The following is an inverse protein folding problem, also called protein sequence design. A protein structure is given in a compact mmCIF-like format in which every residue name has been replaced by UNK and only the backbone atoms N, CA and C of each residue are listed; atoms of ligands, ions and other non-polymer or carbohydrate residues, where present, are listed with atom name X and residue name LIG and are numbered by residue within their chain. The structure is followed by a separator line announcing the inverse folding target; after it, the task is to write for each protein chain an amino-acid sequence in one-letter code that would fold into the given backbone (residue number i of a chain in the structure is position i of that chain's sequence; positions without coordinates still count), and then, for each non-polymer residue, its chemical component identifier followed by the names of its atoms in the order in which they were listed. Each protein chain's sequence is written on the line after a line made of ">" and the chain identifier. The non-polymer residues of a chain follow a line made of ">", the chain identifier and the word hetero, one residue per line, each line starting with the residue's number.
data_IF_702459635314
#
_entry.id   IF_702459635314
#
_cell.length_a   1.000
_cell.length_b   1.000
_cell.length_c   1.000
_cell.angle_alpha   90.00
_cell.angle_beta   90.00
_cell.angle_gamma   90.00
#
_symmetry.space_group_name_H-M   'P 1'
#
loop_
_entity.id
_entity.type
_entity.pdbx_description
1 polymer ?
#
# COMPACT_ATOMS: atom_id res chain seq x y z
N UNK A 1 27.20 -12.89 -15.13
CA UNK A 1 26.80 -12.21 -13.75
C UNK A 1 25.34 -11.76 -14.37
N UNK A 2 24.44 -12.12 -13.14
CA UNK A 2 23.42 -11.81 -13.36
C UNK A 2 22.54 -10.55 -12.93
N UNK A 3 21.59 -9.64 -13.62
CA UNK A 3 21.46 -8.22 -13.59
C UNK A 3 20.07 -8.25 -12.88
N UNK A 4 19.55 -7.28 -12.39
CA UNK A 4 18.22 -6.68 -12.02
C UNK A 4 18.36 -5.43 -12.71
N UNK A 5 17.31 -5.07 -13.74
CA UNK A 5 17.25 -3.93 -14.42
C UNK A 5 16.01 -2.91 -14.20
N UNK A 6 16.34 -1.68 -13.88
CA UNK A 6 15.19 -0.64 -13.40
C UNK A 6 15.19 0.08 -14.65
N UNK A 7 14.40 0.00 -15.37
CA UNK A 7 14.28 1.33 -16.24
C UNK A 7 14.18 2.52 -15.77
N UNK A 8 14.03 3.48 -16.70
CA UNK A 8 13.82 5.01 -15.87
C UNK A 8 12.44 4.90 -16.28
N UNK A 9 11.98 5.32 -14.18
CA UNK A 9 10.47 4.83 -13.88
C UNK A 9 9.86 6.51 -13.34
N UNK A 10 10.88 7.45 -13.53
CA UNK A 10 10.71 9.08 -13.10
C UNK A 10 11.58 10.27 -12.91
N UNK A 11 11.20 11.12 -12.94
CA UNK A 11 12.09 12.42 -13.09
C UNK A 11 13.11 13.01 -12.03
N UNK A 12 12.29 12.24 -10.90
CA UNK A 12 13.01 12.90 -9.77
C UNK A 12 13.66 11.27 -8.85
N UNK A 13 14.73 11.81 -8.24
CA UNK A 13 15.40 10.65 -7.32
C UNK A 13 14.54 9.85 -6.80
N UNK A 14 14.87 8.66 -6.67
CA UNK A 14 13.76 7.78 -5.84
C UNK A 14 14.24 7.26 -4.91
N UNK A 15 14.83 7.75 -3.73
CA UNK A 15 15.71 6.96 -2.36
C UNK A 15 15.10 5.97 -1.94
N UNK A 16 15.76 4.79 -1.47
CA UNK A 16 15.17 3.77 -0.96
C UNK A 16 14.25 3.18 -1.72
N UNK A 17 13.89 3.29 -3.01
CA UNK A 17 12.91 2.90 -3.35
C UNK A 17 12.08 1.01 -3.06
N UNK A 18 10.77 1.03 -2.25
CA UNK A 18 10.73 -0.44 -2.16
C UNK A 18 10.10 -1.03 -3.67
N UNK A 19 11.53 -2.41 -3.57
CA UNK A 19 11.58 -3.08 -4.50
C UNK A 19 10.97 -3.92 -4.37
N UNK A 20 9.58 -5.09 -5.21
CA UNK A 20 9.52 -6.59 -5.08
C UNK A 20 9.56 -6.79 -6.83
N UNK A 21 10.35 -7.79 -6.32
CA UNK A 21 11.14 -8.96 -7.82
C UNK A 21 10.70 -10.45 -7.56
N UNK A 22 10.45 -11.11 -8.20
CA UNK A 22 10.17 -12.63 -8.50
C UNK A 22 11.24 -13.41 -9.40
N UNK A 23 12.63 -14.00 -8.61
CA UNK A 23 13.09 -14.49 -9.71
C UNK A 23 13.18 -16.21 -9.37
N UNK A 24 13.47 -16.20 -10.77
CA UNK A 24 13.69 -17.83 -11.31
C UNK A 24 14.75 -18.30 -10.79
N UNK A 25 14.93 -19.62 -10.32
CA UNK A 25 16.21 -20.09 -9.77
C UNK A 25 16.15 -21.61 -10.76
N UNK A 26 17.22 -22.09 -12.15
CA UNK A 26 17.17 -23.39 -12.24
C UNK A 26 17.37 -24.57 -11.15
N UNK A 27 17.04 -25.27 -11.26
CA UNK A 27 16.71 -26.93 -9.91
C UNK A 27 18.43 -26.86 -9.64
N UNK A 28 18.39 -27.03 -8.61
CA UNK A 28 19.63 -27.13 -7.42
C UNK A 28 20.41 -26.19 -7.81
N UNK A 29 20.29 -25.11 -8.06
CA UNK A 29 21.27 -23.24 -8.26
C UNK A 29 21.07 -23.03 -7.07
N UNK A 30 19.69 -22.62 -6.35
CA UNK A 30 19.85 -21.79 -4.68
C UNK A 30 19.34 -23.07 -3.80
N UNK A 31 20.04 -22.96 -2.99
CA UNK A 31 19.63 -24.01 -2.18
C UNK A 31 18.77 -23.30 -1.06
N UNK A 32 19.10 -22.30 -0.48
CA UNK A 32 18.07 -21.72 0.25
C UNK A 32 18.32 -19.61 0.15
N UNK A 33 16.96 -19.25 0.67
CA UNK A 33 16.74 -17.82 -0.50
C UNK A 33 17.92 -16.76 0.73
N UNK A 34 18.52 -17.48 1.83
CA UNK A 34 19.90 -17.03 2.62
C UNK A 34 20.99 -16.68 1.67
N UNK A 35 21.13 -17.59 0.89
CA UNK A 35 22.27 -17.39 -0.53
C UNK A 35 22.57 -16.62 -1.30
N UNK A 36 21.32 -15.65 -1.53
CA UNK A 36 21.30 -14.62 -2.64
C UNK A 36 21.87 -13.36 -1.75
N UNK A 37 22.52 -12.90 -2.59
CA UNK A 37 23.85 -11.54 -2.65
C UNK A 37 23.08 -10.40 -3.82
N UNK A 38 22.81 -9.16 -3.72
CA UNK A 38 22.39 -8.30 -4.40
C UNK A 38 23.36 -7.71 -3.96
N UNK A 39 23.77 -6.84 -5.33
CA UNK A 39 24.98 -5.65 -5.15
C UNK A 39 24.65 -4.41 -6.15
N UNK A 40 24.79 -2.94 -5.28
CA UNK A 40 24.87 -1.76 -6.43
C UNK A 40 26.56 -1.04 -6.39
N UNK A 41 27.39 -1.36 -7.56
CA UNK A 41 28.33 -1.34 -7.31
C UNK A 41 29.18 -2.31 -6.27
N UNK A 42 30.01 -2.14 -5.78
CA UNK A 42 30.85 -2.77 -4.53
C UNK A 42 30.02 -3.03 -3.37
N UNK A 43 29.06 -2.06 -3.83
CA UNK A 43 28.24 -2.31 -2.30
C UNK A 43 26.76 -3.31 -1.49
N UNK A 44 26.85 -4.29 -0.91
CA UNK A 44 26.10 -5.29 -0.86
C UNK A 44 24.83 -5.01 -0.31
N UNK A 45 23.49 -5.43 -0.89
CA UNK A 45 22.06 -4.65 0.06
C UNK A 45 21.74 -5.29 0.81
N UNK A 46 20.89 -4.82 1.50
CA UNK A 46 19.95 -5.87 2.52
C UNK A 46 18.91 -6.24 2.04
N UNK A 47 18.50 -7.81 2.02
CA UNK A 47 18.03 -8.44 1.45
C UNK A 47 16.81 -8.63 2.24
N UNK A 48 15.32 -8.97 2.10
CA UNK A 48 14.22 -9.68 2.57
C UNK A 48 13.82 -10.67 1.47
N UNK A 49 13.85 -11.77 1.46
CA UNK A 49 13.61 -12.75 0.51
C UNK A 49 13.14 -13.78 1.04
N UNK A 50 12.05 -14.55 0.65
CA UNK A 50 11.25 -15.76 0.54
C UNK A 50 11.20 -16.93 -0.17
N UNK A 51 11.14 -18.03 -0.17
CA UNK A 51 10.90 -19.16 -1.52
C UNK A 51 9.64 -18.80 -1.95
N UNK A 52 8.40 -18.61 -3.24
CA UNK A 52 7.34 -18.87 -3.13
C UNK A 52 7.33 -20.40 -3.56
N UNK A 53 8.29 -20.99 -4.24
CA UNK A 53 8.08 -22.73 -5.11
C UNK A 53 9.50 -23.07 -4.67
N UNK A 54 9.58 -24.39 -4.57
CA UNK A 54 10.43 -25.35 -4.09
C UNK A 54 10.48 -26.57 -5.54
N UNK A 55 11.41 -26.75 -5.83
CA UNK A 55 11.95 -28.20 -6.55
C UNK A 55 11.41 -29.19 -5.78
N UNK A 56 11.59 -30.51 -6.68
CA UNK A 56 11.62 -31.87 -5.44
C UNK A 56 12.89 -31.99 -4.71
N UNK A 57 13.81 -31.34 -5.06
CA UNK A 57 15.29 -31.76 -4.02
C UNK A 57 14.87 -30.92 -3.35
N UNK A 58 14.03 -29.59 -2.82
CA UNK A 58 13.69 -28.97 -1.74
C UNK A 58 14.52 -27.41 -2.36
N UNK A 59 15.29 -27.30 -3.19
CA UNK A 59 16.34 -25.98 -3.96
C UNK A 59 15.38 -25.29 -4.56
N UNK A 60 15.07 -23.71 -4.24
CA UNK A 60 14.48 -22.36 -4.56
C UNK A 60 14.14 -22.57 -6.44
N UNK A 61 13.08 -22.63 -6.31
CA UNK A 61 12.77 -22.38 -8.01
C UNK A 61 11.93 -21.10 -8.26
N UNK A 62 11.26 -20.22 -7.35
CA UNK A 62 10.91 -19.13 -7.40
C UNK A 62 11.11 -18.21 -6.06
N UNK A 63 11.66 -17.43 -6.22
CA UNK A 63 12.10 -16.45 -4.67
C UNK A 63 11.57 -15.30 -5.01
N UNK A 64 10.76 -14.88 -4.27
CA UNK A 64 10.07 -13.36 -3.72
C UNK A 64 11.34 -12.54 -2.75
N UNK A 65 11.73 -11.55 -3.55
CA UNK A 65 13.06 -10.48 -3.30
C UNK A 65 12.33 -8.70 -2.67
N UNK A 66 12.36 -8.71 -1.78
CA UNK A 66 12.35 -7.32 -1.40
C UNK A 66 13.34 -6.28 -1.20
N UNK A 67 14.01 -5.64 -1.64
CA UNK A 67 15.22 -4.24 -1.76
C UNK A 67 14.42 -2.82 -1.64
N UNK A 68 15.44 -2.32 -1.18
CA UNK A 68 15.74 -0.59 -1.18
C UNK A 68 16.55 -0.08 -1.78
N UNK A 69 16.72 -0.25 -3.33
CA UNK A 69 17.80 0.61 -3.62
C UNK A 69 17.46 2.15 -3.87
N UNK A 70 18.65 2.78 -4.08
CA UNK A 70 18.40 4.53 -4.88
C UNK A 70 18.09 4.35 -6.31
N UNK A 71 17.19 4.78 -6.84
CA UNK A 71 16.94 5.08 -8.13
C UNK A 71 16.56 6.17 -8.76
N UNK A 72 17.93 6.59 -9.54
CA UNK A 72 17.94 7.92 -10.13
C UNK A 72 17.02 8.32 -11.04
N UNK A 73 16.72 9.84 -10.36
CA UNK A 73 15.74 10.65 -11.37
C UNK A 73 16.22 10.69 -12.90
N UNK A 74 15.46 10.55 -13.93
CA UNK A 74 15.63 10.49 -15.42
C UNK A 74 16.56 9.34 -15.99
N UNK A 75 17.08 8.72 -15.26
CA UNK A 75 18.27 8.02 -15.93
C UNK A 75 17.53 5.82 -14.86
N UNK A 76 18.10 5.16 -16.07
CA UNK A 76 17.97 3.89 -15.54
C UNK A 76 18.73 3.01 -14.62
N UNK A 77 18.47 2.33 -14.01
CA UNK A 77 19.65 1.28 -13.09
C UNK A 77 19.85 0.18 -12.75
N UNK A 78 21.17 -0.80 -12.74
CA UNK A 78 21.10 -2.06 -12.72
C UNK A 78 21.76 -2.55 -11.36
N UNK A 79 20.89 -3.46 -10.90
CA UNK A 79 21.67 -4.18 -9.81
C UNK A 79 22.54 -5.75 -10.00
N UNK A 80 23.14 -6.08 -9.55
CA UNK A 80 24.14 -7.34 -10.29
C UNK A 80 23.14 -8.20 -8.86
N UNK A 81 23.19 -9.50 -8.87
CA UNK A 81 22.95 -10.67 -7.86
C UNK A 81 23.97 -11.99 -8.42
N UNK A 82 24.23 -12.74 -7.13
CA UNK A 82 24.76 -13.92 -7.55
C UNK A 82 24.24 -14.96 -6.25
N UNK A 83 24.33 -16.02 -5.87
CA UNK A 83 24.52 -16.88 -5.34
C UNK A 83 25.94 -17.37 -4.55
N UNK A 84 25.76 -16.83 -3.26
CA UNK A 84 26.96 -17.43 -2.36
C UNK A 84 27.39 -18.65 -2.12
N UNK A 85 28.54 -19.23 -2.08
CA UNK A 85 28.62 -20.59 -1.86
C UNK A 85 28.50 -20.83 -0.18
N UNK A 86 28.76 -19.58 0.38
CA UNK A 86 28.93 -19.85 1.89
C UNK A 86 27.42 -19.03 2.29
N UNK A 87 26.69 -19.07 3.39
CA UNK A 87 25.81 -18.40 4.01
C UNK A 87 26.24 -17.18 4.79
N UNK A 88 26.18 -16.26 3.96
CA UNK A 88 26.31 -14.61 4.56
C UNK A 88 25.40 -14.11 4.65
N UNK A 89 24.89 -13.33 5.61
CA UNK A 89 23.36 -13.22 6.51
C UNK A 89 23.85 -11.85 5.35
N UNK A 90 22.32 -11.16 5.06
CA UNK A 90 22.59 -9.58 4.34
C UNK A 90 22.57 -9.09 5.26
N UNK A 91 23.60 -7.67 4.74
CA UNK A 91 23.12 -6.35 5.82
C UNK A 91 21.97 -6.00 6.12
N UNK A 92 22.39 -5.62 7.40
CA UNK A 92 21.03 -4.63 8.02
C UNK A 92 20.87 -3.67 7.26
N UNK A 93 19.37 -3.24 6.91
CA UNK A 93 18.77 -1.72 6.38
C UNK A 93 19.13 -0.78 7.73
N UNK A 94 19.64 0.32 7.46
CA UNK A 94 19.77 1.33 8.23
C UNK A 94 18.78 1.79 8.90
N UNK A 95 17.65 1.82 8.26
CA UNK A 95 16.43 1.65 8.94
C UNK A 95 15.14 0.31 8.93
N UNK A 96 14.88 -0.24 10.11
CA UNK A 96 13.74 -1.56 9.84
C UNK A 96 12.73 -1.40 10.45
N UNK A 97 11.77 -1.88 9.63
CA UNK A 97 10.13 -2.50 10.07
C UNK A 97 10.68 -2.91 11.26
N UNK A 98 9.83 -2.45 12.13
CA UNK A 98 9.48 -3.49 13.65
C UNK A 98 7.76 -3.79 13.52
N UNK A 99 7.68 -4.66 13.95
CA UNK A 99 5.67 -5.49 14.35
C UNK A 99 6.21 -5.66 15.62
N UNK A 100 4.63 -5.45 16.37
CA UNK A 100 4.29 -5.63 17.69
C UNK A 100 3.14 -6.00 17.36
N UNK A 101 3.02 -7.48 17.79
CA UNK A 101 1.14 -7.85 18.35
C UNK A 101 1.41 -7.56 19.84
N UNK A 102 -0.21 -7.27 20.03
CA UNK A 102 -1.01 -6.95 21.43
C UNK A 102 -2.52 -7.08 20.98
N UNK A 103 -2.72 -6.73 22.53
CA UNK A 103 -4.52 -7.50 22.37
C UNK A 103 -5.67 -6.29 21.65
N UNK A 104 -4.70 -5.05 21.65
CA UNK A 104 -5.27 -4.13 20.51
C UNK A 104 -5.29 -3.81 19.21
N UNK A 105 -4.32 -4.68 19.03
CA UNK A 105 -4.22 -5.12 17.28
C UNK A 105 -2.54 -4.88 17.01
N UNK A 106 -1.75 -4.68 16.13
CA UNK A 106 -0.62 -5.13 15.81
C UNK A 106 -0.12 -3.55 15.52
N UNK A 107 1.00 -3.21 16.19
CA UNK A 107 1.41 -1.65 15.88
C UNK A 107 2.97 -2.25 14.82
N UNK A 108 2.79 -1.15 13.97
CA UNK A 108 3.98 -1.20 12.79
C UNK A 108 4.72 0.48 12.96
N UNK A 109 5.80 0.40 13.01
CA UNK A 109 6.75 1.27 12.95
C UNK A 109 7.89 0.96 11.70
N UNK A 110 7.80 1.89 10.95
CA UNK A 110 8.92 1.96 9.96
C UNK A 110 9.77 2.63 9.90
N UNK A 111 10.23 3.45 11.15
CA UNK A 111 10.92 4.51 11.69
C UNK A 111 10.28 5.78 11.36
N UNK A 112 10.22 6.08 10.16
CA UNK A 112 9.51 7.63 10.37
C UNK A 112 8.30 7.36 10.53
N UNK A 113 7.32 6.30 10.11
CA UNK A 113 5.94 6.28 10.50
C UNK A 113 5.61 5.04 11.69
N UNK A 114 4.94 5.77 12.82
CA UNK A 114 4.52 4.51 13.60
C UNK A 114 2.83 4.44 13.78
N UNK A 115 2.29 3.37 13.50
CA UNK A 115 0.60 3.27 13.70
C UNK A 115 0.41 1.93 14.10
N UNK A 116 -1.19 1.21 14.41
CA UNK A 116 -1.50 0.47 14.58
C UNK A 116 -2.92 -0.03 13.66
N UNK A 117 -2.65 -1.19 13.03
CA UNK A 117 -3.46 -2.16 12.56
C UNK A 117 -3.84 -2.64 13.53
N UNK A 118 -5.67 -1.80 14.06
CA UNK A 118 -6.78 -2.26 15.21
C UNK A 118 -7.22 -3.87 14.87
N UNK A 119 -8.27 -3.93 16.23
CA UNK A 119 -9.04 -5.77 15.90
C UNK A 119 -10.10 -5.22 16.57
N UNK A 120 -10.73 -4.18 15.95
CA UNK A 120 -11.62 -3.40 16.40
C UNK A 120 -12.94 -3.31 14.59
N UNK A 121 -12.31 -3.81 13.93
CA UNK A 121 -12.62 -3.29 12.43
C UNK A 121 -11.56 -3.00 11.34
N UNK A 122 -12.02 -3.15 9.91
CA UNK A 122 -11.24 -2.97 9.38
C UNK A 122 -11.04 -1.49 9.03
N UNK A 123 -9.32 -0.40 9.74
CA UNK A 123 -10.05 0.67 9.69
C UNK A 123 -8.17 0.49 9.79
N UNK A 124 -7.84 1.22 8.41
CA UNK A 124 -6.19 0.90 8.46
C UNK A 124 -5.36 0.95 8.56
N UNK A 125 -5.02 2.72 9.81
CA UNK A 125 -4.11 3.04 10.21
C UNK A 125 -4.79 3.50 11.69
N UNK A 126 -4.43 3.33 12.55
CA UNK A 126 -4.75 4.29 14.00
C UNK A 126 -3.79 4.44 14.58
N UNK A 127 -3.82 4.89 15.99
CA UNK A 127 -2.49 5.96 17.06
C UNK A 127 -1.31 6.22 15.90
N UNK A 128 -1.30 7.20 14.58
CA UNK A 128 -0.45 7.55 14.12
C UNK A 128 0.31 8.71 14.62
N UNK A 129 2.18 8.16 14.38
CA UNK A 129 2.67 9.33 14.80
C UNK A 129 3.51 9.06 13.47
N UNK A 130 4.55 10.43 13.30
CA UNK A 130 5.31 10.82 12.39
C UNK A 130 6.28 11.34 12.80
N UNK A 131 7.52 10.87 12.80
CA UNK A 131 9.21 11.48 13.23
C UNK A 131 8.49 11.36 15.20
N UNK A 132 8.15 10.89 15.53
CA UNK A 132 7.65 10.73 16.64
C UNK A 132 6.36 11.83 17.41
N UNK A 133 6.07 12.35 16.77
CA UNK A 133 5.04 13.20 16.96
C UNK A 133 4.10 13.01 16.80
N UNK A 134 3.30 12.44 17.96
CA UNK A 134 1.87 12.17 17.85
C UNK A 134 0.65 12.90 16.85
N UNK A 135 0.27 12.48 15.46
CA UNK A 135 -0.73 13.10 14.80
C UNK A 135 -2.33 13.04 15.14
N UNK A 136 -2.49 11.80 15.51
CA UNK A 136 -4.09 11.51 15.22
C UNK A 136 -3.86 9.94 16.30
N UNK A 137 -4.54 10.52 17.32
CA UNK A 137 -4.97 9.78 18.39
C UNK A 137 -6.12 8.36 18.46
N UNK A 138 -7.43 9.28 17.76
CA UNK A 138 -8.60 9.09 17.41
C UNK A 138 -8.95 7.94 16.28
N UNK A 139 -9.82 7.70 15.58
CA UNK A 139 -10.38 6.97 14.48
C UNK A 139 -10.25 7.99 13.34
N UNK A 140 -9.47 8.11 12.63
CA UNK A 140 -9.26 9.27 11.52
C UNK A 140 -9.91 8.32 10.51
N UNK A 141 -9.55 7.32 10.07
CA UNK A 141 -10.67 6.29 9.39
C UNK A 141 -12.20 5.54 10.05
N UNK A 142 -13.14 5.80 8.95
CA UNK A 142 -14.48 5.46 8.91
C UNK A 142 -14.61 3.58 8.98
N UNK A 143 -13.51 2.80 8.02
CA UNK A 143 -13.61 1.73 7.48
C UNK A 143 -14.16 2.12 5.83
N UNK A 144 -14.29 0.93 5.22
CA UNK A 144 -14.76 0.74 4.19
C UNK A 144 -16.30 0.69 4.48
N UNK A 145 -16.96 1.50 3.68
CA UNK A 145 -18.14 1.71 3.29
C UNK A 145 -18.70 0.79 2.31
N UNK A 146 -19.79 -0.19 1.94
CA UNK A 146 -20.08 -0.34 0.81
C UNK A 146 -21.81 -0.33 0.82
N UNK A 147 -21.79 -0.19 -0.24
CA UNK A 147 -23.61 -0.21 -0.64
C UNK A 147 -24.05 -1.07 -2.00
N UNK A 148 -24.47 -1.91 -1.53
CA UNK A 148 -25.27 -3.16 -2.65
C UNK A 148 -26.44 -3.26 -2.48
N UNK A 149 -27.71 -3.15 -3.94
CA UNK A 149 -28.80 -3.49 -3.76
C UNK A 149 -29.78 -2.44 -2.95
N UNK A 150 -29.22 -1.05 -2.51
CA UNK A 150 -29.82 -0.25 -1.53
C UNK A 150 -29.39 -0.78 0.09
N UNK A 151 -28.29 -1.57 0.33
CA UNK A 151 -28.43 -2.38 1.51
C UNK A 151 -26.85 -1.40 2.04
N UNK A 152 -27.01 -0.46 3.14
CA UNK A 152 -25.27 -0.21 3.10
C UNK A 152 -24.93 -1.22 4.37
N UNK A 153 -23.54 -1.37 4.32
CA UNK A 153 -22.65 -2.23 5.53
C UNK A 153 -21.36 -1.77 5.32
N UNK A 154 -20.74 -1.51 6.81
CA UNK A 154 -19.07 -0.87 6.82
C UNK A 154 -18.67 -1.81 7.62
N UNK A 155 -16.65 -1.59 7.13
CA UNK A 155 -15.92 -2.39 8.03
C UNK A 155 -15.36 -1.61 9.11
N UNK A 156 -16.00 -0.99 10.29
CA UNK A 156 -15.66 0.18 11.13
C UNK A 156 -16.19 -0.53 12.28
N UNK A 157 -16.98 -1.24 12.26
CA UNK A 157 -17.24 -2.22 13.67
C UNK A 157 -17.34 -3.55 13.61
N UNK A 158 -16.74 -4.27 12.43
CA UNK A 158 -16.40 -5.33 11.95
C UNK A 158 -15.72 -6.24 13.29
N UNK A 159 -16.06 -7.20 13.32
CA UNK A 159 -15.13 -8.42 14.30
C UNK A 159 -14.16 -9.15 13.29
N UNK A 160 -12.68 -8.31 12.88
CA UNK A 160 -11.52 -9.19 12.16
C UNK A 160 -10.83 -9.33 12.66
N UNK A 161 -10.14 -10.45 12.43
CA UNK A 161 -8.68 -11.37 12.48
C UNK A 161 -7.82 -10.91 11.91
N UNK A 162 -6.69 -10.61 12.15
CA UNK A 162 -5.48 -10.13 12.23
C UNK A 162 -4.04 -10.89 12.03
N UNK A 163 -3.64 -10.81 10.94
CA UNK A 163 -2.26 -11.95 10.68
C UNK A 163 -1.14 -10.97 9.96
N UNK A 164 -0.05 -11.46 10.54
CA UNK A 164 1.29 -10.85 9.84
C UNK A 164 1.80 -11.86 9.05
N UNK A 165 0.90 -11.58 7.97
CA UNK A 165 1.57 -12.50 6.69
C UNK A 165 3.14 -12.42 6.02
N UNK A 166 3.73 -10.72 6.80
CA UNK A 166 5.29 -10.81 6.26
C UNK A 166 5.47 -10.08 7.46
N UNK A 167 7.01 -10.39 8.11
CA UNK A 167 7.64 -9.40 8.74
C UNK A 167 9.14 -9.60 8.59
N UNK A 168 9.92 -8.03 8.30
CA UNK A 168 11.25 -8.52 8.07
C UNK A 168 11.54 -7.10 8.15
N UNK A 169 12.81 -6.77 8.07
CA UNK A 169 13.40 -5.65 7.85
C UNK A 169 13.51 -4.55 7.24
N UNK A 170 12.66 -5.09 5.82
CA UNK A 170 12.44 -3.70 4.90
C UNK A 170 11.26 -3.54 4.63
N UNK A 171 10.19 -4.52 5.31
CA UNK A 171 9.14 -4.86 4.84
C UNK A 171 7.97 -5.64 5.60
N UNK A 172 7.04 -5.28 6.02
CA UNK A 172 5.37 -5.77 6.93
C UNK A 172 4.33 -5.73 5.90
N UNK A 173 3.87 -7.10 5.98
CA UNK A 173 2.52 -6.83 5.64
C UNK A 173 1.14 -7.74 6.88
N UNK A 174 0.28 -6.96 7.00
CA UNK A 174 -0.26 -7.34 8.02
C UNK A 174 -1.90 -7.69 7.22
N UNK A 175 -2.19 -8.56 7.26
CA UNK A 175 -3.34 -9.34 6.88
C UNK A 175 -4.64 -9.18 7.49
N UNK A 176 -5.81 -8.04 7.38
CA UNK A 176 -7.15 -8.05 7.66
C UNK A 176 -8.59 -8.92 7.22
N UNK A 177 -8.90 -9.39 7.75
CA UNK A 177 -9.88 -10.40 7.49
C UNK A 177 -11.20 -9.74 7.86
N UNK A 178 -12.80 -10.41 7.38
CA UNK A 178 -13.59 -10.03 8.23
C UNK A 178 -14.73 -10.34 7.38
N UNK A 179 -16.05 -9.70 7.91
CA UNK A 179 -17.28 -9.37 7.44
C UNK A 179 -18.17 -7.79 7.69
N UNK A 180 -18.62 -7.31 6.30
CA UNK A 180 -19.17 -6.01 6.70
C UNK A 180 -20.28 -6.31 7.45
N UNK A 181 -20.84 -5.00 8.19
CA UNK A 181 -21.69 -4.80 9.31
C UNK A 181 -22.80 -3.86 8.60
N UNK A 182 -23.97 -4.47 8.53
CA UNK A 182 -25.14 -3.40 8.66
C UNK A 182 -25.40 -2.80 9.81
N UNK A 183 -26.19 -1.95 9.53
CA UNK A 183 -26.48 -0.89 11.00
C UNK A 183 -27.39 -2.02 11.92
N UNK A 184 -27.58 -2.94 11.90
CA UNK A 184 -28.41 -4.11 12.64
C UNK A 184 -27.35 -4.41 13.13
N UNK A 185 -26.16 -4.66 13.18
CA UNK A 185 -25.39 -5.89 13.21
C UNK A 185 -25.09 -6.65 12.29
N UNK A 186 -25.82 -7.21 11.69
CA UNK A 186 -25.61 -8.94 10.33
C UNK A 186 -24.38 -8.42 9.67
N UNK A 187 -24.27 -9.89 9.82
CA UNK A 187 -22.92 -9.86 8.70
C UNK A 187 -23.04 -9.80 7.46
N UNK A 188 -22.56 -9.19 6.30
CA UNK A 188 -23.05 -9.37 4.70
C UNK A 188 -21.74 -9.94 4.20
N UNK A 189 -21.31 -8.88 3.84
CA UNK A 189 -20.25 -9.28 2.33
C UNK A 189 -18.79 -9.70 3.22
N UNK A 190 -17.71 -10.66 3.04
CA UNK A 190 -16.89 -11.25 3.49
C UNK A 190 -15.56 -9.76 2.77
N UNK A 191 -14.75 -10.00 3.49
CA UNK A 191 -13.56 -9.12 2.93
C UNK A 191 -12.31 -9.82 3.42
N UNK A 192 -11.19 -8.82 2.48
CA UNK A 192 -9.71 -9.22 3.18
C UNK A 192 -9.23 -7.94 2.49
N UNK A 193 -8.56 -7.15 3.44
CA UNK A 193 -7.41 -5.86 3.35
C UNK A 193 -5.95 -6.39 3.61
N UNK A 194 -5.06 -5.54 3.19
CA UNK A 194 -3.47 -5.85 3.16
C UNK A 194 -2.98 -4.41 3.80
N UNK A 195 -2.31 -4.01 5.22
CA UNK A 195 -1.91 -3.00 5.61
C UNK A 195 -0.20 -3.39 5.07
N UNK A 196 0.31 -2.38 4.02
CA UNK A 196 1.62 -2.65 3.63
C UNK A 196 2.76 -1.73 3.82
N UNK A 197 3.86 -2.22 4.88
CA UNK A 197 4.51 -0.77 5.36
C UNK A 197 6.31 -1.27 4.64
N UNK A 198 7.18 -0.20 4.77
CA UNK A 198 8.40 -0.17 4.32
C UNK A 198 9.25 0.27 5.04
N UNK A 199 10.06 -0.10 5.39
CA UNK A 199 11.48 0.73 5.90
C UNK A 199 12.14 2.08 5.52
N UNK A 200 11.77 3.54 6.55
CA UNK A 200 11.77 4.28 6.24
C UNK A 200 11.17 5.59 5.46
N UNK A 201 9.92 4.68 5.29
CA UNK A 201 8.53 5.33 4.32
C UNK A 201 8.19 5.53 5.43
N UNK A 202 7.14 7.16 4.99
CA UNK A 202 5.90 7.84 5.97
C UNK A 202 4.97 7.32 5.30
N UNK A 203 4.74 6.69 4.43
CA UNK A 203 3.41 5.83 3.89
C UNK A 203 2.91 4.80 4.20
N UNK A 204 1.93 4.03 3.61
CA UNK A 204 1.60 2.78 4.13
C UNK A 204 0.76 2.47 2.74
N UNK A 205 0.62 1.38 2.07
CA UNK A 205 -0.56 0.96 1.36
C UNK A 205 -1.65 0.00 1.82
N UNK A 206 -2.31 0.63 1.39
CA UNK A 206 -3.52 -0.75 1.64
C UNK A 206 -3.79 -1.19 0.71
N UNK A 207 -4.50 -2.58 0.75
CA UNK A 207 -5.08 -3.24 -0.66
C UNK A 207 -6.88 -3.33 0.32
N UNK A 208 -7.88 -3.73 -0.34
CA UNK A 208 -8.75 -3.88 0.07
C UNK A 208 -9.97 -4.50 -0.91
N UNK A 209 -10.34 -5.70 -0.83
CA UNK A 209 -11.03 -6.83 -1.50
C UNK A 209 -12.56 -6.80 -0.68
N UNK A 210 -13.56 -6.85 -1.34
CA UNK A 210 -14.80 -7.83 -0.66
C UNK A 210 -14.73 -9.18 -1.53
N UNK A 211 -16.02 -9.66 -0.93
CA UNK A 211 -16.01 -10.89 -1.96
C UNK A 211 -17.51 -11.52 -1.42
N UNK A 212 -18.30 -11.80 -2.33
CA UNK A 212 -19.70 -11.96 -2.64
C UNK A 212 -20.02 -13.37 -2.34
N UNK A 213 -20.68 -13.78 -1.24
CA UNK A 213 -21.04 -15.11 -1.58
C UNK A 213 -22.58 -15.35 -0.75
N UNK A 214 -23.46 -14.29 -1.08
CA UNK A 214 -25.02 -14.28 -1.23
C UNK A 214 -25.68 -15.34 -1.80
N UNK A 215 -26.97 -15.52 -1.53
CA UNK A 215 -27.93 -15.96 -2.06
C UNK A 215 -28.07 -15.48 -3.66
N UNK A 216 -28.10 -14.37 -3.54
CA UNK A 216 -28.38 -13.86 -4.82
C UNK A 216 -27.15 -13.69 -5.74
N UNK A 217 -27.03 -14.50 -7.29
CA UNK A 217 -25.95 -14.58 -8.14
C UNK A 217 -25.26 -12.97 -8.27
N UNK A 218 -25.63 -12.14 -8.00
CA UNK A 218 -25.59 -10.73 -9.01
C UNK A 218 -26.01 -10.06 -7.67
N UNK A 219 -24.91 -8.85 -7.79
CA UNK A 219 -25.36 -7.52 -6.66
C UNK A 219 -24.95 -6.53 -7.32
N UNK A 220 -26.13 -5.23 -7.36
CA UNK A 220 -25.84 -3.97 -7.99
C UNK A 220 -24.72 -3.50 -7.32
N UNK A 221 -23.28 -3.26 -7.13
CA UNK A 221 -22.81 -2.33 -6.63
C UNK A 221 -22.85 -0.77 -6.69
N UNK A 222 -23.24 -0.07 -5.89
CA UNK A 222 -23.53 1.01 -5.70
C UNK A 222 -22.27 2.47 -5.59
N UNK A 223 -21.57 1.86 -4.28
CA UNK A 223 -20.44 2.53 -3.70
C UNK A 223 -19.86 1.34 -3.35
N UNK A 224 -18.19 2.08 -2.67
CA UNK A 224 -17.21 1.83 -2.35
C UNK A 224 -16.43 3.30 -1.60
N UNK A 225 -16.79 3.45 -0.31
CA UNK A 225 -16.07 4.26 0.26
C UNK A 225 -15.01 4.30 1.78
N UNK A 226 -13.75 4.52 1.48
CA UNK A 226 -12.97 4.80 2.61
C UNK A 226 -13.04 6.09 2.99
N UNK A 227 -13.52 7.18 4.20
CA UNK A 227 -13.23 8.17 4.83
C UNK A 227 -12.23 8.60 5.55
N UNK A 228 -11.36 9.60 5.45
CA UNK A 228 -10.77 10.24 6.30
C UNK A 228 -11.16 11.24 7.01
N UNK A 229 -11.21 11.44 8.35
CA UNK A 229 -11.57 12.65 9.11
C UNK A 229 -10.49 13.13 9.86
N UNK A 230 -10.10 14.43 9.83
CA UNK A 230 -9.42 15.26 10.99
C UNK A 230 -10.44 16.34 11.32
N UNK A 231 -10.08 16.97 12.68
CA UNK A 231 -10.32 18.59 13.34
C UNK A 231 -9.37 19.18 12.66
N UNK A 232 -9.05 19.85 11.90
CA UNK A 232 -8.34 20.92 11.44
C UNK A 232 -8.08 22.15 12.91
N UNK A 233 -6.43 21.96 12.46
CA UNK A 233 -5.90 23.29 13.28
C UNK A 233 -5.83 24.27 12.27
N UNK A 234 -7.24 25.28 12.71
CA UNK A 234 -7.20 26.38 11.28
C UNK A 234 -7.56 26.15 10.54
N UNK A 235 -7.96 26.98 9.27
CA UNK A 235 -7.81 26.84 8.01
C UNK A 235 -7.26 25.66 7.50
N UNK A 236 -7.54 24.80 6.92
CA UNK A 236 -7.17 23.94 5.77
C UNK A 236 -6.50 24.05 4.68
N UNK A 237 -5.40 23.49 4.22
CA UNK A 237 -4.91 23.56 2.81
C UNK A 237 -5.38 22.12 2.17
N UNK A 238 -6.11 22.37 0.96
CA UNK A 238 -6.93 20.92 0.30
C UNK A 238 -6.32 21.19 -1.04
N UNK A 239 -6.42 20.25 -2.05
CA UNK A 239 -5.66 20.09 -2.99
C UNK A 239 -6.41 18.10 -3.75
N UNK A 240 -6.18 18.61 -5.02
CA UNK A 240 -6.57 17.52 -5.33
C UNK A 240 -5.81 17.44 -6.96
N UNK A 241 -5.15 16.34 -6.95
CA UNK A 241 -3.95 15.86 -8.12
C UNK A 241 -4.95 14.92 -9.02
N UNK A 242 -4.70 15.02 -10.78
CA UNK A 242 -5.04 14.46 -11.56
C UNK A 242 -4.01 14.59 -12.87
N UNK A 243 -3.88 13.50 -13.69
CA UNK A 243 -3.30 13.41 -15.00
C UNK A 243 -2.78 12.31 -15.32
N UNK A 244 -2.58 11.85 -16.35
CA UNK A 244 -2.27 10.64 -17.66
C UNK A 244 -0.21 11.05 -17.74
N UNK A 245 -0.82 12.58 -18.19
CA UNK A 245 1.20 12.73 -18.67
C UNK A 245 1.62 13.90 -18.07
N UNK A 246 0.56 14.84 -17.50
CA UNK A 246 0.85 15.93 -16.82
C UNK A 246 -0.15 16.17 -15.49
N UNK A 247 0.31 15.74 -14.26
CA UNK A 247 -0.58 16.22 -13.18
C UNK A 247 -1.22 17.63 -13.00
N UNK A 248 -2.37 17.69 -13.20
CA UNK A 248 -2.88 18.94 -13.22
C UNK A 248 -3.36 18.65 -11.29
N UNK A 249 -2.87 20.05 -10.45
CA UNK A 249 -3.30 19.75 -9.13
C UNK A 249 -4.44 21.49 -9.34
N UNK A 250 -5.35 21.17 -8.59
CA UNK A 250 -6.04 22.17 -8.07
C UNK A 250 -5.75 22.21 -6.41
N UNK A 251 -5.96 23.44 -5.85
CA UNK A 251 -6.15 24.07 -4.48
C UNK A 251 -6.86 24.67 -4.11
N UNK A 252 -7.16 24.57 -3.18
CA UNK A 252 -8.90 25.17 -2.22
C UNK A 252 -8.51 25.13 -0.82
N UNK A 253 -9.26 25.88 -0.12
CA UNK A 253 -9.70 26.21 0.89
C UNK A 253 -11.24 25.47 1.34
N UNK A 254 -12.40 25.30 0.28
CA UNK A 254 -13.30 24.90 0.36
C UNK A 254 -13.25 23.82 -0.59
N UNK A 255 -14.25 22.89 -0.06
CA UNK A 255 -14.59 21.32 -1.04
C UNK A 255 -14.28 21.34 -2.52
N UNK A 256 -12.98 20.24 -2.90
CA UNK A 256 -12.84 19.91 -3.95
C UNK A 256 -13.42 18.35 -4.04
N UNK A 257 -14.11 18.22 -5.22
CA UNK A 257 -14.39 16.55 -5.59
C UNK A 257 -13.84 16.54 -6.85
N UNK A 258 -13.69 15.21 -8.10
CA UNK A 258 -13.77 14.57 -8.71
C UNK A 258 -13.94 13.16 -8.74
N UNK A 259 -14.64 13.53 -9.84
CA UNK A 259 -15.12 12.15 -10.52
C UNK A 259 -14.26 11.45 -11.98
N UNK A 260 -13.88 10.20 -11.92
CA UNK A 260 -13.40 9.71 -13.27
C UNK A 260 -14.75 8.84 -13.37
N UNK A 261 -15.82 9.48 -13.95
CA UNK A 261 -16.48 8.87 -14.31
C UNK A 261 -16.44 8.20 -15.50
N UNK A 262 -17.69 6.91 -16.54
CA UNK A 262 -17.12 6.80 -17.21
C UNK A 262 -17.74 7.72 -18.95
N UNK A 263 -18.78 8.83 -18.56
CA UNK A 263 -18.63 9.41 -19.34
C UNK A 263 -17.44 10.18 -19.30
N UNK A 264 -16.83 11.03 -18.34
CA UNK A 264 -15.73 11.29 -18.57
C UNK A 264 -14.37 10.27 -19.45
N UNK A 265 -14.25 9.32 -18.84
CA UNK A 265 -13.34 8.98 -19.38
C UNK A 265 -13.49 7.93 -21.25
N UNK A 266 -14.37 8.30 -21.59
CA UNK A 266 -14.63 8.03 -23.22
C UNK A 266 -14.31 9.27 -23.82
N UNK A 267 -13.46 10.58 -23.26
CA UNK A 267 -13.04 11.90 -23.89
C UNK A 267 -11.43 12.03 -23.22
N UNK A 268 -11.02 10.87 -22.09
CA UNK A 268 -9.40 11.07 -22.37
C UNK A 268 -8.86 10.25 -23.10
N UNK A 269 -7.75 10.32 -23.32
CA UNK A 269 -7.15 9.84 -24.35
C UNK A 269 -5.93 8.45 -23.44
N UNK A 270 -6.76 7.38 -23.69
CA UNK A 270 -6.24 5.88 -22.71
C UNK A 270 -4.74 5.59 -23.84
N UNK A 271 -4.20 5.31 -22.68
CA UNK A 271 -2.97 4.61 -23.41
C UNK A 271 -3.52 2.79 -23.03
N UNK A 272 -2.81 1.98 -23.71
CA UNK A 272 -2.49 0.68 -23.20
C UNK A 272 -2.96 0.34 -22.03
N UNK A 273 -3.93 -0.54 -22.03
CA UNK A 273 -4.25 -0.94 -20.84
C UNK A 273 -3.42 -1.62 -19.25
N UNK A 274 -2.51 -2.26 -19.96
CA UNK A 274 -1.48 -2.73 -19.27
C UNK A 274 -0.06 -1.41 -18.93
N UNK A 275 -0.34 -0.12 -19.27
CA UNK A 275 0.17 0.85 -18.57
C UNK A 275 -0.06 1.66 -17.07
N UNK A 276 1.09 1.52 -16.52
CA UNK A 276 0.72 2.60 -15.43
C UNK A 276 0.60 4.05 -16.14
N UNK A 277 -0.60 4.57 -15.59
CA UNK A 277 -1.08 5.59 -16.23
C UNK A 277 -1.41 6.48 -14.97
N UNK A 278 -0.85 7.31 -14.94
CA UNK A 278 -1.64 9.01 -14.51
C UNK A 278 -1.55 8.91 -12.34
N UNK A 279 -2.02 10.11 -12.32
CA UNK A 279 -1.92 10.22 -10.79
C UNK A 279 -3.66 10.16 -10.55
N UNK A 280 -3.71 10.26 -9.70
CA UNK A 280 -4.90 10.66 -9.00
C UNK A 280 -5.01 10.42 -7.25
N UNK A 281 -5.38 11.66 -6.85
CA UNK A 281 -4.89 11.82 -5.24
C UNK A 281 -5.84 12.87 -4.73
N UNK A 282 -5.90 12.49 -3.58
CA UNK A 282 -6.37 14.23 -2.48
C UNK A 282 -5.41 14.56 -1.30
N UNK A 283 -5.21 15.40 -0.98
CA UNK A 283 -4.24 16.11 -0.22
C UNK A 283 -5.14 16.86 0.88
N UNK A 284 -5.20 16.80 2.08
CA UNK A 284 -5.22 17.30 3.26
C UNK A 284 -4.38 18.03 4.05
N UNK A 285 -4.41 19.15 4.52
CA UNK A 285 -2.87 19.31 5.48
C UNK A 285 -3.71 20.93 5.90
N UNK A 286 -3.22 20.80 7.37
CA UNK A 286 -3.32 22.06 8.44
C UNK A 286 -1.97 22.35 8.40
N UNK A 287 -1.62 23.11 9.66
CA UNK A 287 -0.46 23.51 9.76
C UNK A 287 0.11 22.84 11.00
N UNK A 288 -0.15 21.62 11.04
CA UNK A 288 0.11 20.36 12.12
C UNK A 288 0.00 19.35 12.02
N UNK A 289 -0.70 19.06 10.78
CA UNK A 289 -0.35 17.85 10.17
C UNK A 289 -1.10 17.73 8.42
N UNK A 290 -0.71 16.58 7.64
CA UNK A 290 -1.68 16.20 6.58
C UNK A 290 -1.72 14.93 5.99
N UNK A 291 -2.02 14.72 4.94
CA UNK A 291 -2.56 12.98 4.55
C UNK A 291 -2.69 13.38 3.01
N UNK A 292 -2.18 12.45 2.37
CA UNK A 292 -2.30 12.45 0.91
C UNK A 292 -2.79 10.70 1.19
N UNK A 293 -3.68 10.99 -0.06
CA UNK A 293 -4.89 9.48 -0.39
C UNK A 293 -4.50 9.31 -2.06
N UNK A 294 -3.86 8.58 -2.74
CA UNK A 294 -4.27 7.93 -3.37
C UNK A 294 -4.73 7.09 -4.01
N UNK A 295 -5.67 6.50 -4.75
CA UNK A 295 -6.03 5.19 -5.60
C UNK A 295 -5.40 4.98 -6.77
N UNK A 296 -4.57 3.47 -6.37
CA UNK A 296 -3.62 2.58 -7.85
C UNK A 296 -4.81 2.56 -8.75
N UNK A 297 -4.20 3.22 -9.92
CA UNK A 297 -4.23 3.07 -11.36
C UNK A 297 -6.06 3.18 -11.43
N UNK A 298 -5.99 4.36 -10.70
CA UNK A 298 -7.75 5.25 -10.47
C UNK A 298 -8.12 5.39 -11.98
N UNK A 299 -7.63 5.92 -13.17
CA UNK A 299 -8.31 5.90 -14.50
C UNK A 299 -8.68 4.50 -15.00
N UNK A 300 -7.75 3.51 -14.98
CA UNK A 300 -7.94 2.31 -15.53
C UNK A 300 -9.30 1.45 -14.90
N UNK A 301 -9.27 1.84 -13.66
CA UNK A 301 -10.61 0.93 -12.94
C UNK A 301 -11.78 2.19 -12.59
N UNK A 302 -11.71 2.64 -13.47
CA UNK A 302 -13.19 3.89 -12.97
C UNK A 302 -14.61 2.56 -13.00
N UNK A 303 -15.34 3.13 -12.77
CA UNK A 303 -15.57 4.83 -12.17
C UNK A 303 -14.19 4.63 -10.78
N UNK A 304 -13.85 6.30 -10.16
CA UNK A 304 -13.19 6.02 -9.11
C UNK A 304 -13.48 7.90 -9.01
N UNK A 305 -13.52 8.10 -7.62
CA UNK A 305 -14.04 9.42 -7.29
C UNK A 305 -12.98 10.02 -5.78
N UNK A 306 -12.49 11.21 -5.94
CA UNK A 306 -11.89 11.76 -4.52
C UNK A 306 -12.50 12.73 -4.02
N UNK A 307 -13.00 13.36 -2.89
CA UNK A 307 -13.58 14.15 -2.61
C UNK A 307 -12.30 14.84 -1.50
N UNK A 308 -12.12 16.12 -1.06
CA UNK A 308 -11.41 16.45 -0.32
C UNK A 308 -11.95 18.05 0.18
N UNK A 309 -12.68 17.69 1.37
CA UNK A 309 -13.09 19.13 2.23
C UNK A 309 -12.53 19.69 3.52
N UNK A 310 -12.82 20.72 4.52
CA UNK A 310 -12.21 20.81 5.55
C UNK A 310 -11.96 19.82 6.52
N UNK A 311 -13.40 18.70 6.78
CA UNK A 311 -12.96 17.69 7.74
C UNK A 311 -12.52 16.77 6.96
N UNK A 312 -11.62 16.60 6.16
CA UNK A 312 -11.07 15.35 5.40
C UNK A 312 -10.91 14.92 4.27
N UNK A 313 -10.89 14.08 3.62
CA UNK A 313 -10.78 12.89 2.38
C UNK A 313 -12.04 12.12 2.38
#
# INVERSE_FOLDING_TARGET
>A
MNTLYFEKISRFDRHAEPVTVSIPFARGRLPDPQHLAVWDGDSRQPVQARALATWGDGSVKWLLVHLQPDLPGNLDKTLHFEVLPLLTPPPAPAVQVRVGEGPAGIRVDTGPLSFRVPVDGFLPIRDIALFGQQLWTDMPFDGFAIRCNGQQASTRSAVVRLEVEEAGPLRAVILVSGAHRKPDGAAYLDFRGRVIAYAGKPYVQVEYQFIHREEPSELSLEEVVLRFRARANGSPRLALGEGIATTRITESQDCLALALSAERMLYEPMGFIDSYSGDFWADWRDDTAGLALSIHQAQRNFPKALQVEPGGI
#
